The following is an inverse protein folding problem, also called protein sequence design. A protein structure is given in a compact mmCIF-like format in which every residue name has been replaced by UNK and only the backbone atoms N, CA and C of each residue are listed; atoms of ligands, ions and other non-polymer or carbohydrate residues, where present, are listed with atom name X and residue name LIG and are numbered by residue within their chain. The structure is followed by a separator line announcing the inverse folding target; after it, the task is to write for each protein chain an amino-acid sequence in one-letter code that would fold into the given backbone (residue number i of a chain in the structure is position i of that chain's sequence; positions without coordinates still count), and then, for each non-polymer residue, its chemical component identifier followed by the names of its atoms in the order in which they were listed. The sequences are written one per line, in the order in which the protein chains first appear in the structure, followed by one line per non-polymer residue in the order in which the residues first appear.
data_IF_018396673961
#
_entry.id   IF_018396673961
#
_cell.length_a   1.000
_cell.length_b   1.000
_cell.length_c   1.000
_cell.angle_alpha   90.00
_cell.angle_beta   90.00
_cell.angle_gamma   90.00
#
_symmetry.space_group_name_H-M   'P 1'
#
loop_
_entity.id
_entity.type
_entity.pdbx_description
1 polymer ?
#
# COMPACT_ATOMS: atom_id res chain seq x y z
N UNK A 1 -0.73 -16.90 -38.00
CA UNK A 1 -1.10 -15.90 -37.04
C UNK A 1 -0.61 -15.67 -35.68
N UNK A 2 0.82 -15.69 -35.24
CA UNK A 2 0.76 -15.78 -33.91
C UNK A 2 -0.03 -15.02 -33.14
N UNK A 3 -0.18 -15.17 -32.18
CA UNK A 3 -1.29 -13.97 -31.42
C UNK A 3 0.11 -13.39 -30.49
N UNK A 4 0.40 -11.77 -30.62
CA UNK A 4 1.06 -10.95 -29.66
C UNK A 4 0.52 -11.66 -28.39
N UNK A 5 1.53 -12.08 -27.79
CA UNK A 5 1.29 -11.48 -26.05
C UNK A 5 1.81 -10.58 -25.48
N UNK A 6 0.30 -10.37 -25.38
CA UNK A 6 -0.31 -9.25 -24.59
C UNK A 6 1.08 -8.55 -23.29
N UNK A 7 1.57 -7.28 -24.10
CA UNK A 7 2.64 -6.50 -22.98
C UNK A 7 2.41 -6.10 -22.02
N UNK A 8 1.27 -6.10 -21.81
CA UNK A 8 0.47 -5.42 -20.80
C UNK A 8 0.70 -5.64 -19.32
N UNK A 9 0.93 -4.96 -18.68
CA UNK A 9 1.55 -5.54 -16.89
C UNK A 9 0.71 -4.56 -15.94
N UNK A 10 -0.01 -5.39 -14.93
CA UNK A 10 -0.83 -5.24 -13.68
C UNK A 10 0.44 -4.68 -12.99
N UNK A 11 -0.18 -3.49 -12.09
CA UNK A 11 0.67 -2.96 -11.84
C UNK A 11 0.03 -2.50 -10.29
N UNK A 12 0.87 -2.99 -8.96
CA UNK A 12 -0.16 -2.81 -7.45
C UNK A 12 0.87 -1.72 -6.94
N UNK A 13 0.59 -0.15 -6.63
CA UNK A 13 1.01 0.75 -5.80
C UNK A 13 0.65 0.32 -4.64
N UNK A 14 1.10 -0.16 -3.69
CA UNK A 14 1.31 -0.38 -2.22
C UNK A 14 1.81 0.40 -1.32
N UNK A 15 1.00 1.20 -0.32
CA UNK A 15 1.71 2.06 1.07
C UNK A 15 2.50 1.10 1.69
N UNK A 16 2.28 0.12 2.05
CA UNK A 16 2.93 -0.36 3.11
C UNK A 16 3.44 -1.63 2.77
N UNK A 17 4.21 -2.51 3.41
CA UNK A 17 4.15 -4.02 3.30
C UNK A 17 3.38 -5.06 3.39
N UNK A 18 2.27 -4.98 3.20
CA UNK A 18 0.78 -6.01 3.54
C UNK A 18 -0.50 -5.42 2.50
N UNK A 19 -0.58 -4.13 2.60
CA UNK A 19 -1.89 -3.73 1.84
C UNK A 19 -2.44 -4.37 0.70
N UNK A 20 -1.46 -4.27 -0.42
CA UNK A 20 -1.68 -5.02 -1.72
C UNK A 20 -2.68 -6.25 -1.77
N UNK A 21 -1.77 -7.04 -0.79
CA UNK A 21 -2.06 -8.44 -0.43
C UNK A 21 -3.75 -8.38 0.55
N UNK A 22 -3.41 -7.67 1.47
CA UNK A 22 -4.76 -7.58 2.09
C UNK A 22 -6.29 -7.62 1.36
N UNK A 23 -5.59 -6.56 0.98
CA UNK A 23 -7.02 -5.84 0.11
C UNK A 23 -6.89 -6.51 -1.25
N UNK A 24 -6.02 -6.83 -2.36
CA UNK A 24 -6.48 -7.29 -3.65
C UNK A 24 -5.76 -8.63 -3.96
N UNK A 25 -5.33 -9.40 -2.88
CA UNK A 25 -4.49 -10.53 -2.60
C UNK A 25 -5.35 -11.69 -3.54
N UNK A 26 -6.48 -11.84 -3.70
CA UNK A 26 -7.56 -12.92 -4.69
C UNK A 26 -7.26 -11.99 -5.97
N UNK A 27 -7.12 -10.85 -6.50
CA UNK A 27 -7.39 -10.31 -8.06
C UNK A 27 -5.94 -10.63 -7.74
N UNK A 28 -4.80 -10.10 -7.82
CA UNK A 28 -3.37 -10.52 -7.01
C UNK A 28 -2.98 -12.18 -8.07
N UNK A 29 -3.77 -13.07 -7.18
CA UNK A 29 -3.91 -14.72 -7.26
C UNK A 29 -4.18 -15.38 -8.73
N UNK A 30 -5.14 -14.37 -9.70
CA UNK A 30 -5.67 -14.53 -10.27
C UNK A 30 -4.99 -14.09 -11.89
N UNK A 31 -4.45 -12.74 -11.18
CA UNK A 31 -3.93 -11.74 -12.68
C UNK A 31 -2.37 -12.32 -13.10
N UNK A 32 -2.01 -12.88 -12.00
CA UNK A 32 -0.54 -14.00 -12.33
C UNK A 32 -0.63 -15.05 -13.32
N UNK A 33 -1.80 -15.39 -13.78
CA UNK A 33 -1.90 -16.09 -14.08
C UNK A 33 -2.26 -15.64 -15.66
N UNK A 34 -2.45 -14.64 -16.38
CA UNK A 34 -3.02 -14.07 -17.72
C UNK A 34 -2.20 -13.15 -17.89
N UNK A 35 -1.44 -12.05 -16.84
CA UNK A 35 -0.47 -11.29 -17.39
C UNK A 35 0.84 -11.03 -16.36
N UNK A 36 1.87 -10.34 -16.41
CA UNK A 36 2.99 -10.15 -15.78
C UNK A 36 2.23 -9.47 -14.42
N UNK A 37 2.49 -9.33 -13.16
CA UNK A 37 2.19 -8.84 -12.16
C UNK A 37 3.37 -7.88 -11.45
N UNK A 38 3.50 -6.95 -11.00
CA UNK A 38 4.43 -6.04 -10.36
C UNK A 38 3.32 -5.58 -9.19
N UNK A 39 4.40 -5.78 -8.03
CA UNK A 39 3.79 -4.80 -6.39
C UNK A 39 5.12 -3.56 -6.33
N UNK A 40 4.61 -2.79 -6.15
CA UNK A 40 5.61 -1.37 -6.01
C UNK A 40 5.16 -0.94 -4.80
N UNK A 41 5.51 -1.54 -3.47
CA UNK A 41 5.85 -0.91 -2.40
C UNK A 41 6.65 0.52 -1.66
N UNK A 42 5.37 1.21 -1.09
CA UNK A 42 5.96 2.85 -1.13
C UNK A 42 6.93 2.76 -0.24
N UNK A 43 6.19 2.60 1.18
CA UNK A 43 6.92 2.91 2.35
C UNK A 43 7.63 1.60 3.23
N UNK A 44 8.74 1.51 3.02
CA UNK A 44 9.33 0.30 2.89
C UNK A 44 10.40 0.28 3.75
N UNK A 45 11.06 1.51 4.63
CA UNK A 45 12.01 1.84 5.31
C UNK A 45 11.86 2.39 6.62
N UNK A 46 12.56 2.78 7.40
CA UNK A 46 12.87 3.77 8.42
C UNK A 46 14.36 4.03 8.61
N UNK A 47 14.35 5.93 9.03
CA UNK A 47 15.67 6.01 8.65
C UNK A 47 16.21 5.79 9.67
N UNK A 48 16.08 4.91 10.83
CA UNK A 48 16.20 5.31 12.32
C UNK A 48 15.97 4.34 13.64
N UNK A 49 16.11 4.36 14.65
CA UNK A 49 15.55 4.11 15.92
C UNK A 49 14.39 4.84 15.83
N UNK A 50 13.22 4.18 16.83
CA UNK A 50 11.52 4.59 16.94
C UNK A 50 11.82 5.73 18.36
N UNK A 51 11.89 6.62 18.23
CA UNK A 51 11.91 7.95 18.93
C UNK A 51 10.89 8.41 19.41
N UNK A 52 9.13 8.49 18.76
CA UNK A 52 8.21 9.02 19.36
C UNK A 52 7.43 7.64 20.44
N UNK A 53 6.19 8.03 20.82
CA UNK A 53 5.53 7.18 22.04
C UNK A 53 5.07 6.78 21.27
N UNK A 54 4.60 6.92 19.92
CA UNK A 54 3.63 6.41 18.90
C UNK A 54 4.67 5.27 18.22
N UNK A 55 5.79 5.48 17.71
CA UNK A 55 6.85 4.73 17.24
C UNK A 55 6.65 3.81 17.85
N UNK A 56 7.56 3.84 19.45
CA UNK A 56 7.85 2.83 19.86
C UNK A 56 7.11 1.96 20.35
N UNK A 57 5.32 2.52 20.66
CA UNK A 57 4.41 1.36 20.94
C UNK A 57 4.27 0.78 19.74
N UNK A 58 4.22 1.09 18.54
CA UNK A 58 3.98 0.44 17.18
C UNK A 58 5.00 -0.62 17.08
N UNK A 59 6.56 -0.66 17.31
CA UNK A 59 7.27 -1.62 17.22
C UNK A 59 7.27 -2.20 18.36
N UNK A 60 6.67 -1.97 19.10
CA UNK A 60 6.51 -2.93 20.48
C UNK A 60 5.57 -3.75 20.21
N UNK A 61 4.27 -3.47 19.58
CA UNK A 61 3.20 -4.39 19.31
C UNK A 61 3.40 -5.24 18.46
N UNK A 62 4.45 -4.84 17.73
CA UNK A 62 4.57 -6.14 16.13
C UNK A 62 6.15 -7.00 17.38
N UNK A 63 6.23 -6.93 19.00
CA UNK A 63 7.50 -7.65 19.46
C UNK A 63 8.36 -7.63 18.79
N UNK A 64 8.98 -6.83 18.34
CA UNK A 64 10.40 -6.40 18.12
C UNK A 64 10.93 -5.08 19.15
N UNK A 65 12.38 -4.83 19.03
CA UNK A 65 13.21 -3.87 19.78
C UNK A 65 13.52 -3.38 18.80
N UNK A 66 14.23 -3.21 17.67
CA UNK A 66 14.18 -2.55 16.54
C UNK A 66 13.71 -2.38 15.80
N UNK A 67 13.23 -1.07 15.26
CA UNK A 67 12.35 -0.54 13.85
C UNK A 67 13.17 -1.50 12.71
N UNK A 68 14.58 -1.26 12.37
CA UNK A 68 15.20 -1.88 11.45
C UNK A 68 14.79 -3.14 10.74
N UNK A 69 15.13 -3.69 12.29
CA UNK A 69 15.20 -5.12 12.26
C UNK A 69 13.32 -5.60 11.56
N UNK A 70 12.51 -5.20 12.94
CA UNK A 70 11.14 -4.94 12.48
C UNK A 70 10.54 -4.87 10.25
N UNK A 71 11.41 -3.57 9.76
CA UNK A 71 11.26 -3.10 8.51
C UNK A 71 12.05 -4.20 7.81
N UNK A 72 12.76 -4.69 8.15
CA UNK A 72 13.99 -5.58 7.59
C UNK A 72 12.78 -7.32 7.39
N UNK A 73 12.48 -7.53 7.98
CA UNK A 73 11.50 -8.97 8.21
C UNK A 73 10.03 -8.29 7.61
N UNK A 74 9.38 -7.10 7.77
CA UNK A 74 8.19 -6.96 6.91
C UNK A 74 8.70 -7.11 5.15
N UNK A 75 10.31 -6.58 4.78
CA UNK A 75 10.52 -6.72 3.50
C UNK A 75 10.87 -7.84 2.85
N UNK A 76 11.67 -9.07 3.81
CA UNK A 76 11.61 -10.37 3.62
C UNK A 76 10.42 -10.97 3.30
N UNK A 77 9.63 -11.05 4.40
CA UNK A 77 8.10 -11.41 3.99
C UNK A 77 7.71 -10.75 2.59
N UNK A 78 6.99 -10.05 2.37
CA UNK A 78 6.74 -9.36 1.18
C UNK A 78 7.10 -9.79 -0.01
N UNK A 79 8.79 -10.12 -0.35
CA UNK A 79 9.48 -10.40 -0.95
C UNK A 79 8.60 -12.07 -1.12
N UNK A 80 9.02 -12.98 -0.03
CA UNK A 80 8.89 -14.32 -0.24
C UNK A 80 7.21 -14.67 -0.36
N UNK A 81 6.52 -13.68 0.20
CA UNK A 81 5.01 -13.96 -0.26
C UNK A 81 4.51 -14.18 -1.77
N UNK A 82 4.92 -12.44 -2.02
CA UNK A 82 4.55 -12.52 -3.37
C UNK A 82 5.41 -13.08 -4.25
N UNK A 83 7.02 -13.31 -4.12
CA UNK A 83 7.38 -14.17 -5.43
C UNK A 83 7.14 -15.81 -5.25
N UNK A 84 6.59 -16.10 -3.74
CA UNK A 84 5.46 -17.70 -4.17
C UNK A 84 4.43 -17.49 -5.04
N UNK A 85 4.17 -16.72 -5.14
CA UNK A 85 3.09 -16.47 -6.51
C UNK A 85 3.29 -15.81 -7.62
N UNK A 86 4.71 -16.03 -8.11
CA UNK A 86 5.25 -15.60 -9.55
C UNK A 86 4.71 -13.76 -9.61
N UNK A 87 4.62 -13.35 -8.49
CA UNK A 87 4.42 -11.07 -8.47
C UNK A 87 6.12 -10.91 -8.24
N UNK A 88 6.40 -9.96 -9.10
CA UNK A 88 7.34 -9.07 -8.90
C UNK A 88 7.03 -8.10 -8.16
N UNK A 89 8.23 -7.83 -7.34
CA UNK A 89 8.41 -7.19 -5.96
C UNK A 89 9.40 -5.85 -6.05
N UNK A 90 8.45 -4.75 -5.67
CA UNK A 90 9.29 -3.70 -5.94
C UNK A 90 9.59 -2.85 -4.83
N UNK A 91 10.41 -2.15 -3.60
CA UNK A 91 10.67 -1.72 -2.85
C UNK A 91 11.30 -0.43 -2.72
N UNK A 92 10.32 0.77 -3.09
CA UNK A 92 10.74 2.25 -3.09
C UNK A 92 11.83 2.70 -2.38
N UNK A 93 11.85 2.35 -0.78
CA UNK A 93 12.56 2.53 0.29
C UNK A 93 12.35 4.06 1.07
N UNK A 94 11.32 4.63 1.05
CA UNK A 94 10.79 5.38 1.61
C UNK A 94 10.42 5.76 3.02
N UNK A 95 10.59 6.52 3.47
CA UNK A 95 10.20 5.86 5.09
C UNK A 95 8.59 6.04 5.97
N UNK A 96 8.03 5.02 6.58
CA UNK A 96 6.56 5.39 7.14
C UNK A 96 6.13 6.58 7.92
N UNK A 97 5.00 7.19 7.77
CA UNK A 97 4.50 7.86 8.51
C UNK A 97 5.59 8.43 10.18
N UNK A 98 5.30 7.52 10.79
CA UNK A 98 5.79 7.41 12.24
C UNK A 98 7.31 8.08 12.30
N UNK A 99 8.03 8.30 11.46
CA UNK A 99 9.33 8.18 11.31
C UNK A 99 9.82 9.64 10.19
N UNK A 100 8.52 9.87 9.78
CA UNK A 100 9.41 11.56 9.31
C UNK A 100 9.57 12.91 9.64
N UNK A 101 10.64 13.32 9.51
CA UNK A 101 10.79 14.74 9.98
C UNK A 101 10.91 15.93 9.73
N UNK A 102 10.01 16.84 10.22
CA UNK A 102 9.87 18.52 9.61
C UNK A 102 11.31 18.22 8.97
N UNK A 103 11.33 19.09 7.71
CA UNK A 103 12.91 19.51 7.01
C UNK A 103 12.94 20.88 7.63
N UNK A 104 13.97 21.42 7.76
CA UNK A 104 14.43 22.78 8.38
C UNK A 104 14.23 23.56 9.48
N UNK A 105 14.36 22.72 10.23
CA UNK A 105 14.26 22.81 11.51
C UNK A 105 15.21 24.05 12.38
N UNK A 106 14.78 25.10 13.02
CA UNK A 106 15.77 25.89 13.86
C UNK A 106 16.82 24.90 14.80
N UNK A 107 17.77 25.72 14.74
CA UNK A 107 18.90 24.71 15.63
C UNK A 107 18.62 24.26 17.14
N UNK A 108 17.40 25.33 17.74
CA UNK A 108 17.42 24.92 19.19
C UNK A 108 15.90 24.52 19.46
N UNK A 109 15.28 24.09 18.22
CA UNK A 109 14.47 22.92 18.41
C UNK A 109 14.78 21.84 18.03
N UNK A 110 16.27 21.63 17.12
CA UNK A 110 16.47 20.62 16.82
C UNK A 110 17.11 19.68 18.38
N UNK A 111 17.29 20.61 18.84
CA UNK A 111 18.28 20.46 20.47
C UNK A 111 16.78 19.85 21.14
N UNK A 112 16.20 20.23 21.10
CA UNK A 112 15.37 19.93 22.09
C UNK A 112 14.17 18.76 21.71
N UNK A 113 14.33 18.44 19.99
CA UNK A 113 13.96 17.37 19.51
C UNK A 113 14.55 15.99 19.80
N UNK A 114 15.83 16.22 20.47
CA UNK A 114 16.59 15.20 21.43
C UNK A 114 15.95 14.55 22.54
N UNK A 115 15.03 15.87 23.08
CA UNK A 115 14.70 14.80 24.65
C UNK A 115 13.08 15.28 23.95
N UNK A 116 12.70 15.53 23.17
CA UNK A 116 11.22 15.87 23.28
C UNK A 116 11.10 15.32 21.45
N UNK A 117 11.12 14.13 21.47
CA UNK A 117 10.87 14.10 19.48
C UNK A 117 9.79 14.01 19.21
N UNK A 118 8.67 13.99 19.49
CA UNK A 118 7.12 14.69 18.97
C UNK A 118 7.41 16.10 18.19
N UNK A 119 8.44 16.84 18.64
CA UNK A 119 8.51 18.26 18.54
C UNK A 119 9.08 18.60 17.07
N UNK A 120 9.43 17.62 16.42
CA UNK A 120 10.35 17.55 15.20
C UNK A 120 9.80 16.40 14.08
N UNK A 121 8.75 15.67 14.49
CA UNK A 121 7.83 14.88 13.76
C UNK A 121 6.78 15.33 13.18
N UNK A 122 6.83 14.98 11.88
CA UNK A 122 5.75 15.87 10.77
C UNK A 122 4.19 14.78 11.46
N UNK A 123 4.23 13.38 11.96
CA UNK A 123 3.19 12.59 12.50
C UNK A 123 3.95 12.11 13.42
N UNK A 124 3.51 12.82 14.81
CA UNK A 124 4.20 12.41 16.05
C UNK A 124 3.17 11.95 17.38
N UNK A 125 1.85 11.49 16.95
CA UNK A 125 1.06 11.05 17.47
C UNK A 125 0.00 10.05 16.15
N UNK A 126 -0.18 9.00 16.34
CA UNK A 126 -0.27 7.97 14.98
C UNK A 126 -2.14 8.26 15.27
N UNK A 127 -3.01 8.40 16.05
CA UNK A 127 -4.81 8.34 16.28
C UNK A 127 -4.64 10.13 15.65
N UNK A 128 -4.03 10.85 15.83
CA UNK A 128 -4.06 12.61 15.84
C UNK A 128 -3.74 12.70 14.49
N UNK A 129 -2.52 12.23 14.24
CA UNK A 129 -2.22 13.07 12.93
C UNK A 129 -1.67 11.68 11.80
N UNK A 130 -1.50 10.55 11.76
CA UNK A 130 -1.51 9.59 11.29
C UNK A 130 -2.38 8.93 10.53
N UNK A 131 -3.69 9.11 11.48
CA UNK A 131 -4.95 8.66 11.02
C UNK A 131 -5.87 9.91 10.50
N UNK A 132 -5.18 11.00 10.00
CA UNK A 132 -6.06 12.08 10.22
C UNK A 132 -6.48 12.22 8.37
N UNK A 133 -6.27 11.93 7.20
CA UNK A 133 -6.46 11.53 6.55
C UNK A 133 -5.83 12.95 5.67
N UNK A 134 -5.21 13.57 6.50
CA UNK A 134 -4.88 14.98 5.94
C UNK A 134 -2.87 14.98 5.80
N UNK A 135 -2.48 14.67 5.06
CA UNK A 135 -0.85 14.87 4.15
C UNK A 135 -0.71 16.51 4.46
N UNK A 136 0.35 16.09 5.16
CA UNK A 136 0.80 17.31 5.52
C UNK A 136 2.03 17.99 4.54
N UNK A 137 1.88 19.76 4.36
CA UNK A 137 2.44 20.07 3.48
C UNK A 137 4.12 19.95 3.46
N UNK A 138 5.08 19.70 4.71
CA UNK A 138 6.12 18.90 4.79
C UNK A 138 6.32 17.87 4.50
N UNK A 139 5.57 16.72 3.80
CA UNK A 139 5.47 16.17 2.86
C UNK A 139 5.77 16.37 1.09
N UNK A 140 5.84 17.42 1.02
CA UNK A 140 5.22 18.11 -0.35
C UNK A 140 7.26 17.48 -1.21
N UNK A 141 8.22 17.44 -0.50
CA UNK A 141 9.51 16.99 -1.23
C UNK A 141 9.16 15.30 -1.31
N UNK A 142 8.71 14.86 -0.54
CA UNK A 142 8.41 13.10 -0.58
C UNK A 142 7.23 12.99 -1.40
N UNK A 143 6.41 13.81 -1.83
CA UNK A 143 5.59 13.80 -2.94
C UNK A 143 5.99 13.46 -4.11
N UNK A 144 6.59 14.79 -4.12
CA UNK A 144 7.72 14.78 -5.81
C UNK A 144 8.41 13.64 -6.14
N UNK A 145 9.43 13.57 -5.10
CA UNK A 145 10.05 12.54 -5.19
C UNK A 145 9.51 11.47 -5.62
N UNK A 146 8.55 11.04 -4.97
CA UNK A 146 7.51 9.62 -5.10
C UNK A 146 6.85 9.60 -6.67
N UNK A 147 6.24 11.10 -7.55
CA UNK A 147 5.67 11.22 -8.12
C UNK A 147 6.72 11.07 -9.59
N UNK A 148 7.63 11.22 -9.43
CA UNK A 148 8.89 11.35 -10.38
C UNK A 148 9.42 9.52 -10.26
N UNK A 149 9.08 9.16 -9.44
CA UNK A 149 10.17 7.77 -9.32
C UNK A 149 8.80 6.83 -10.16
N UNK A 150 7.58 6.53 -9.57
CA UNK A 150 6.33 6.15 -10.00
C UNK A 150 6.44 6.49 -11.78
N UNK A 151 6.75 7.45 -12.12
CA UNK A 151 6.94 8.04 -13.72
C UNK A 151 7.49 7.18 -14.29
N UNK A 152 8.97 7.53 -13.69
CA UNK A 152 9.85 6.28 -14.14
C UNK A 152 9.72 4.46 -14.43
N UNK A 153 9.37 4.11 -13.67
CA UNK A 153 8.91 2.83 -13.61
C UNK A 153 8.39 2.29 -14.22
N UNK A 154 7.09 3.55 -14.98
CA UNK A 154 5.88 3.08 -15.65
C UNK A 154 6.45 3.43 -17.12
N UNK A 155 7.11 4.44 -17.31
CA UNK A 155 7.39 4.51 -18.80
C UNK A 155 7.94 3.85 -19.45
N UNK A 156 8.88 2.80 -18.74
CA UNK A 156 9.43 1.02 -19.54
C UNK A 156 8.26 0.45 -19.89
N UNK A 157 7.34 0.62 -19.46
CA UNK A 157 5.64 -0.66 -19.46
C UNK A 157 5.30 0.15 -20.87
N UNK A 158 4.79 -0.56 -21.35
CA UNK A 158 3.30 -0.35 -22.45
C UNK A 158 2.11 -0.15 -21.86
N UNK A 159 1.64 0.75 -21.55
CA UNK A 159 -0.15 0.77 -21.27
C UNK A 159 -0.19 -0.04 -19.80
N UNK A 160 0.04 0.18 -18.79
CA UNK A 160 0.19 -0.68 -17.71
C UNK A 160 -1.33 -0.86 -16.94
N UNK A 161 -1.68 -1.64 -16.52
CA UNK A 161 -2.96 -1.65 -15.24
C UNK A 161 -2.54 -1.45 -13.62
N UNK A 162 -2.86 0.06 -13.60
CA UNK A 162 -2.36 0.25 -12.08
C UNK A 162 -3.43 0.45 -10.87
N UNK A 163 -3.50 -0.27 -10.28
CA UNK A 163 -3.95 -0.42 -9.03
C UNK A 163 -3.36 0.18 -7.35
N UNK A 164 -4.47 0.83 -6.66
CA UNK A 164 -4.06 1.83 -5.86
C UNK A 164 -4.79 1.28 -4.41
N UNK A 165 -4.50 1.84 -3.52
CA UNK A 165 -5.60 2.33 -2.10
C UNK A 165 -6.38 3.38 -2.30
N UNK A 166 -7.83 3.12 -2.00
CA UNK A 166 -9.02 4.26 -1.93
C UNK A 166 -8.59 4.97 -0.79
N UNK A 167 -7.61 4.70 0.52
CA UNK A 167 -7.59 5.44 1.56
C UNK A 167 -8.68 5.15 2.70
N UNK A 168 -9.61 3.93 2.42
CA UNK A 168 -10.15 4.14 3.64
C UNK A 168 -9.53 4.05 4.98
N UNK A 169 -9.91 4.34 5.95
CA UNK A 169 -9.23 4.38 7.33
C UNK A 169 -8.35 5.50 7.65
N UNK A 170 -8.19 6.61 6.63
CA UNK A 170 -7.50 7.52 6.51
C UNK A 170 -6.18 7.70 6.93
N UNK A 171 -5.21 6.80 6.87
CA UNK A 171 -4.04 6.64 7.19
C UNK A 171 -3.36 7.71 6.10
N UNK A 172 -2.40 8.23 6.48
CA UNK A 172 -1.82 9.80 5.72
C UNK A 172 -0.88 9.38 4.48
N UNK A 173 -0.05 8.00 4.42
CA UNK A 173 0.37 7.48 3.73
C UNK A 173 -0.39 6.87 2.95
N UNK A 174 -1.64 5.98 3.08
CA UNK A 174 -2.57 6.08 2.06
C UNK A 174 -3.40 6.65 0.95
N UNK A 175 -3.16 7.83 1.56
CA UNK A 175 -3.98 9.10 1.29
C UNK A 175 -2.78 9.99 0.17
N UNK A 176 -1.67 10.00 0.50
CA UNK A 176 -0.73 10.25 -0.20
C UNK A 176 0.16 9.58 -1.34
N UNK A 177 -0.41 8.02 -0.77
CA UNK A 177 0.16 7.23 -2.54
C UNK A 177 -1.42 7.39 -3.23
N UNK A 178 -2.02 7.72 -3.05
CA UNK A 178 -3.70 7.78 -3.88
C UNK A 178 -3.55 8.83 -4.38
N UNK A 179 -3.28 10.13 -4.09
CA UNK A 179 -3.41 11.26 -4.39
C UNK A 179 -2.30 11.53 -5.61
N UNK A 180 -0.89 10.83 -5.17
CA UNK A 180 0.12 10.72 -6.18
C UNK A 180 -0.37 9.94 -7.49
N UNK A 181 -0.53 8.72 -7.39
CA UNK A 181 -1.25 7.42 -8.36
C UNK A 181 -2.27 7.91 -9.37
N UNK A 182 -3.18 9.39 -9.01
CA UNK A 182 -4.45 9.77 -8.98
C UNK A 182 -4.14 10.94 -10.04
N UNK A 183 -2.93 11.49 -9.61
CA UNK A 183 -2.69 12.25 -10.51
C UNK A 183 -1.16 12.43 -11.92
N UNK A 184 -0.73 10.78 -11.59
CA UNK A 184 -0.40 10.47 -12.51
C UNK A 184 -0.82 9.77 -13.53
N UNK A 185 -2.00 9.00 -12.88
CA UNK A 185 -2.63 7.91 -13.87
C UNK A 185 -4.03 8.10 -13.34
N UNK A 186 -4.61 9.06 -14.47
CA UNK A 186 -6.20 8.99 -14.41
C UNK A 186 -6.90 7.95 -14.03
N UNK A 187 -6.72 6.72 -14.65
CA UNK A 187 -7.54 5.86 -14.75
C UNK A 187 -7.04 4.96 -13.80
N UNK A 188 -6.41 4.95 -12.78
CA UNK A 188 -6.08 3.92 -11.86
C UNK A 188 -7.05 3.73 -10.85
N UNK A 189 -6.83 2.28 -10.73
CA UNK A 189 -8.56 1.52 -9.99
C UNK A 189 -8.02 1.44 -8.63
N UNK A 190 -8.91 1.48 -7.71
CA UNK A 190 -8.78 2.02 -6.38
C UNK A 190 -9.16 1.02 -5.62
N UNK A 191 -8.16 -0.09 -4.97
CA UNK A 191 -9.16 -1.08 -3.82
C UNK A 191 -9.48 -0.20 -2.58
N UNK A 192 -10.74 -0.86 -2.06
CA UNK A 192 -11.12 -0.94 -0.56
C UNK A 192 -10.15 -1.50 0.14
N UNK A 193 -9.27 -0.40 1.31
CA UNK A 193 -8.67 -1.24 1.89
C UNK A 193 -9.06 -1.55 2.89
N UNK A 194 -8.36 -2.75 3.18
CA UNK A 194 -8.52 -3.84 4.05
C UNK A 194 -7.51 -4.21 5.19
N UNK A 195 -7.77 -4.47 6.56
CA UNK A 195 -8.88 -4.56 7.28
C UNK A 195 -9.54 -3.40 7.11
N UNK A 196 -9.12 -1.63 7.54
CA UNK A 196 -9.44 -0.71 7.26
C UNK A 196 -11.53 -0.74 7.10
N UNK A 197 -11.82 -1.79 5.76
CA UNK A 197 -12.77 -1.32 5.20
C UNK A 197 -13.56 -2.20 6.57
N UNK A 198 -13.93 -2.88 7.41
CA UNK A 198 -14.26 -3.20 7.64
C UNK A 198 -14.58 -2.93 9.50
N UNK A 199 -14.24 -1.28 9.55
CA UNK A 199 -14.54 -0.57 10.40
C UNK A 199 -15.06 0.79 9.76
N UNK A 200 -14.23 0.97 8.95
CA UNK A 200 -14.72 2.26 8.31
C UNK A 200 -15.11 2.33 6.61
N UNK A 201 -16.83 2.26 6.20
CA UNK A 201 -17.42 1.50 5.71
C UNK A 201 -17.28 2.92 4.30
N UNK A 202 -16.48 1.98 3.29
CA UNK A 202 -16.73 3.00 1.89
C UNK A 202 -17.79 2.32 0.90
N UNK A 203 -18.54 3.31 0.64
CA UNK A 203 -19.62 2.27 0.05
C UNK A 203 -19.64 2.83 -1.65
N UNK A 204 -19.00 4.08 -1.48
CA UNK A 204 -19.03 4.72 -3.22
C UNK A 204 -17.61 5.20 -3.24
N UNK A 205 -17.36 5.46 -4.45
CA UNK A 205 -16.44 6.27 -5.00
C UNK A 205 -16.42 7.37 -5.47
N UNK A 206 -16.73 8.56 -5.52
CA UNK A 206 -17.13 9.76 -6.74
C UNK A 206 -16.67 9.44 -7.99
N UNK A 207 -17.41 9.24 -9.07
CA UNK A 207 -16.86 9.19 -10.91
C UNK A 207 -16.23 8.02 -11.01
N UNK A 208 -16.85 7.02 -9.79
CA UNK A 208 -16.03 5.63 -10.25
C UNK A 208 -17.40 4.29 -9.75
N UNK A 209 -17.30 3.76 -10.99
CA UNK A 209 -18.14 2.01 -10.66
C UNK A 209 -17.36 1.00 -9.66
N UNK A 210 -18.28 1.02 -8.48
CA UNK A 210 -17.78 -0.09 -7.91
C UNK A 210 -17.98 -1.86 -8.54
N UNK A 211 -16.89 -2.41 -7.80
CA UNK A 211 -16.63 -3.79 -8.92
C UNK A 211 -16.63 -4.81 -7.70
N UNK A 212 -16.88 -5.91 -7.39
CA UNK A 212 -16.48 -6.65 -6.29
C UNK A 212 -16.02 -8.26 -6.66
N UNK A 213 -15.29 -8.23 -6.34
CA UNK A 213 -14.55 -9.90 -6.38
C UNK A 213 -14.37 -10.75 -5.14
N UNK A 214 -15.02 -11.87 -5.52
CA UNK A 214 -15.13 -12.91 -4.13
C UNK A 214 -13.62 -13.87 -4.59
N UNK A 215 -12.78 -13.24 -3.79
CA UNK A 215 -11.65 -14.22 -3.83
C UNK A 215 -11.22 -15.86 -3.29
N UNK A 216 -10.23 -16.39 -3.74
CA UNK A 216 -10.08 -17.68 -3.42
C UNK A 216 -9.38 -18.03 -2.17
N UNK A 217 -9.97 -17.87 -0.72
CA UNK A 217 -9.63 -17.56 0.23
C UNK A 217 -8.97 -18.44 1.02
N UNK A 218 -8.71 -19.31 0.30
CA UNK A 218 -7.23 -20.33 0.77
C UNK A 218 -6.00 -19.99 0.19
N UNK A 219 -6.24 -19.17 -1.33
CA UNK A 219 -4.79 -18.45 -1.54
C UNK A 219 -5.44 -17.46 -0.74
N UNK A 220 -5.92 -16.41 -0.70
CA UNK A 220 -5.86 -15.27 0.27
C UNK A 220 -5.57 -15.37 1.58
N UNK A 221 -6.00 -16.20 2.43
CA UNK A 221 -5.64 -16.65 3.49
C UNK A 221 -4.33 -16.69 3.71
N UNK A 222 -3.72 -17.77 2.73
CA UNK A 222 -1.90 -17.89 2.62
C UNK A 222 -0.85 -17.06 2.40
N UNK A 223 -1.86 -16.37 1.85
CA UNK A 223 -1.02 -15.02 1.37
C UNK A 223 -1.11 -13.73 2.43
N UNK A 224 -1.80 -13.79 3.33
CA UNK A 224 -1.89 -13.13 4.40
C UNK A 224 -1.09 -13.65 5.52
N UNK A 225 -1.43 -14.80 6.26
CA UNK A 225 -0.39 -15.42 6.68
C UNK A 225 0.63 -15.34 6.67
N UNK A 226 1.20 -15.08 5.42
CA UNK A 226 3.03 -15.18 5.30
C UNK A 226 3.49 -13.70 5.94
N UNK A 227 2.52 -12.73 6.31
CA UNK A 227 2.95 -11.31 6.59
C UNK A 227 3.25 -11.55 8.35
N UNK A 228 3.99 -13.06 8.67
CA UNK A 228 3.91 -12.93 10.34
C UNK A 228 4.06 -11.86 11.26
N UNK A 229 4.80 -11.08 10.45
CA UNK A 229 5.19 -9.70 11.67
C UNK A 229 4.11 -8.57 12.03
N UNK A 230 2.78 -8.60 10.61
CA UNK A 230 1.79 -8.11 10.62
C UNK A 230 0.69 -8.74 11.07
N UNK A 231 0.13 -10.10 10.90
CA UNK A 231 -1.13 -10.83 10.47
C UNK A 231 -1.94 -11.04 11.58
N UNK A 232 -0.83 -11.32 12.59
CA UNK A 232 -1.31 -11.78 13.81
C UNK A 232 -1.92 -10.94 14.88
N UNK A 233 -1.17 -9.71 14.61
CA UNK A 233 -1.61 -8.22 15.56
C UNK A 233 -2.76 -7.53 14.65
N UNK A 234 -3.20 -7.79 13.61
CA UNK A 234 -4.49 -7.63 12.65
C UNK A 234 -5.56 -8.69 13.03
N UNK A 235 -5.07 -9.77 12.66
CA UNK A 235 -5.97 -10.69 13.01
C UNK A 235 -5.35 -11.62 14.36
N UNK A 236 -5.79 -11.56 15.39
CA UNK A 236 -5.85 -12.15 16.54
C UNK A 236 -6.30 -13.83 16.11
N UNK A 237 -5.30 -14.65 16.48
CA UNK A 237 -5.81 -16.40 16.49
C UNK A 237 -5.37 -16.44 14.79
N UNK A 238 -4.79 -15.28 13.63
CA UNK A 238 -5.35 -15.54 12.50
C UNK A 238 -6.63 -15.85 11.79
N UNK A 239 -7.48 -15.46 12.91
CA UNK A 239 -8.86 -15.45 12.11
C UNK A 239 -9.24 -14.07 11.24
N UNK A 240 -9.10 -14.65 10.08
CA UNK A 240 -9.20 -13.51 8.88
C UNK A 240 -10.94 -13.27 8.60
N UNK A 241 -10.96 -12.55 8.65
CA UNK A 241 -12.75 -12.80 8.34
C UNK A 241 -13.03 -12.30 6.59
N UNK A 242 -13.64 -13.25 6.10
CA UNK A 242 -14.40 -13.12 4.92
C UNK A 242 -14.84 -12.36 3.85
N UNK A 243 -14.68 -11.18 3.44
CA UNK A 243 -14.95 -10.12 3.11
C UNK A 243 -14.71 -9.98 1.17
N UNK A 244 -15.71 -9.89 0.50
CA UNK A 244 -15.20 -9.66 -0.91
C UNK A 244 -14.29 -8.72 -0.79
N UNK A 245 -13.44 -8.64 -2.18
CA UNK A 245 -12.35 -7.78 -2.36
C UNK A 245 -13.55 -6.51 -3.20
N UNK A 246 -13.07 -5.71 -3.07
CA UNK A 246 -13.99 -3.97 -3.47
C UNK A 246 -13.08 -3.42 -4.42
N UNK A 247 -13.06 -2.91 -5.30
CA UNK A 247 -12.57 -1.93 -6.49
C UNK A 247 -13.27 -1.02 -6.86
N UNK A 248 -12.73 0.67 -7.64
CA UNK A 248 -13.53 1.17 -7.80
C UNK A 248 -12.62 1.68 -9.25
N UNK A 249 -13.75 1.82 -10.25
CA UNK A 249 -13.18 2.21 -11.71
C UNK A 249 -13.61 3.59 -12.30
N UNK A 250 -12.93 4.29 -13.21
CA UNK A 250 -13.88 5.49 -13.50
C UNK A 250 -14.98 5.70 -14.21
N UNK A 251 -14.56 5.28 -15.40
CA UNK A 251 -15.85 4.83 -16.46
C UNK A 251 -15.23 3.69 -18.03
N UNK A 252 -16.07 3.31 -18.79
CA UNK A 252 -16.03 2.50 -19.59
C UNK A 252 -14.70 2.88 -20.59
N UNK A 253 -14.21 4.32 -20.75
CA UNK A 253 -13.23 4.45 -22.02
C UNK A 253 -12.12 3.32 -21.96
N UNK A 254 -11.96 2.52 -21.04
CA UNK A 254 -10.86 1.55 -21.16
C UNK A 254 -11.32 -0.06 -21.04
N UNK A 255 -11.89 -0.41 -22.37
CA UNK A 255 -12.76 -1.37 -21.89
C UNK A 255 -11.77 -3.05 -22.45
N UNK A 256 -10.71 -2.32 -22.51
CA UNK A 256 -9.23 -3.54 -22.94
C UNK A 256 -8.98 -4.18 -21.17
N UNK A 257 -9.48 -3.48 -19.79
CA UNK A 257 -9.56 -4.33 -18.96
C UNK A 257 -11.02 -4.71 -18.07
N UNK A 258 -11.93 -4.39 -19.65
CA UNK A 258 -13.39 -5.20 -19.48
C UNK A 258 -13.14 -7.19 -19.73
N UNK A 259 -12.04 -7.47 -20.83
CA UNK A 259 -12.11 -8.84 -21.08
C UNK A 259 -11.10 -9.30 -19.82
N UNK A 260 -9.89 -8.43 -18.95
CA UNK A 260 -9.37 -8.93 -18.21
C UNK A 260 -10.27 -9.44 -17.29
N UNK A 261 -11.05 -8.41 -16.84
CA UNK A 261 -12.51 -8.30 -15.68
C UNK A 261 -13.10 -9.79 -15.98
N UNK A 262 -13.26 -9.89 -17.60
CA UNK A 262 -14.25 -11.08 -17.79
C UNK A 262 -13.46 -11.95 -17.42
N UNK A 263 -12.11 -12.51 -17.31
CA UNK A 263 -11.70 -13.27 -17.33
C UNK A 263 -11.30 -13.77 -15.92
N UNK A 264 -11.50 -12.43 -15.19
CA UNK A 264 -10.81 -12.44 -13.53
C UNK A 264 -12.68 -12.42 -12.83
N UNK A 265 -13.90 -12.39 -13.58
CA UNK A 265 -15.10 -12.37 -13.01
C UNK A 265 -15.31 -13.88 -13.52
N UNK A 266 -14.84 -14.73 -14.51
CA UNK A 266 -15.66 -16.34 -14.66
C UNK A 266 -15.14 -17.42 -13.84
N UNK A 267 -13.92 -17.02 -13.53
CA UNK A 267 -13.13 -17.59 -12.20
C UNK A 267 -13.66 -16.86 -10.87
#
# INVERSE_FOLDING_TARGET
MTAEKSTQTAIFVSPHLDDAVLSAGGLISRLVKIIPVEVVTVFTQVPGPAKTASAKRFVKLAKFSRAEDFFAQRRREDKQVLGSFGVNTRHLGYPDALWRQKPDLPRWLNRLGKIVPELTHIYPIYDLFVLSGRVANEDSELRISLAEKLAEIFERNSKPLVFTCAGVGRHVDHCLVRQVCEKIWPEVILWSDFPYSLIHTQTREPGRKRMIIKPDWKLKRKMIAGYTSQAGNMFPGLIIPKVNEKFFVKTKSDLRQLDIWREVLRG
#
